data_IF_609052344170
#
_entry.id   IF_609052344170
#
_cell.length_a   1.000
_cell.length_b   1.000
_cell.length_c   1.000
_cell.angle_alpha   90.00
_cell.angle_beta   90.00
_cell.angle_gamma   90.00
#
_symmetry.space_group_name_H-M   'P 1'
#
loop_
_entity.id
_entity.type
_entity.pdbx_description
1 polymer ?
#
# COMPACT_ATOMS: atom_id res chain seq x y z
N UNK A 1 -10.67 -11.06 19.56
CA UNK A 1 -10.84 -13.14 18.85
C UNK A 1 -9.21 -13.34 19.47
N UNK A 2 -9.42 -14.29 20.28
CA UNK A 2 -8.20 -15.78 20.45
C UNK A 2 -7.69 -16.27 19.75
N UNK A 3 -6.46 -16.13 19.38
CA UNK A 3 -5.96 -16.92 17.67
C UNK A 3 -5.62 -18.34 18.13
N UNK A 4 -6.14 -18.97 19.44
CA UNK A 4 -5.64 -20.46 19.49
C UNK A 4 -3.97 -21.00 19.96
N UNK A 5 -3.03 -19.42 19.80
CA UNK A 5 -1.91 -19.93 20.17
C UNK A 5 -1.69 -20.60 21.75
N UNK A 6 -0.11 -21.37 20.98
CA UNK A 6 0.07 -22.05 22.35
C UNK A 6 0.79 -20.80 23.28
N UNK A 7 1.16 -21.12 24.60
CA UNK A 7 1.92 -20.35 25.63
C UNK A 7 3.37 -20.40 25.09
N UNK A 8 3.85 -21.63 24.37
CA UNK A 8 5.46 -21.53 23.88
C UNK A 8 5.59 -20.26 23.19
N UNK A 9 4.68 -20.77 22.13
CA UNK A 9 4.86 -18.88 20.89
C UNK A 9 4.78 -18.07 21.35
N UNK A 10 3.45 -17.57 22.09
CA UNK A 10 3.40 -16.63 22.78
C UNK A 10 4.83 -16.31 23.86
N UNK A 11 5.22 -16.86 24.47
CA UNK A 11 6.63 -16.87 25.55
C UNK A 11 7.98 -16.37 24.14
N UNK A 12 7.85 -16.99 23.06
CA UNK A 12 8.84 -16.27 22.11
C UNK A 12 8.47 -15.40 21.46
N UNK A 13 7.09 -15.00 20.99
CA UNK A 13 6.84 -13.95 20.64
C UNK A 13 7.14 -12.25 21.22
N UNK A 14 6.46 -12.59 22.58
CA UNK A 14 7.42 -11.74 24.07
C UNK A 14 8.38 -11.42 23.68
N UNK A 15 9.54 -12.21 23.86
CA UNK A 15 10.53 -11.94 23.80
C UNK A 15 11.28 -11.33 22.73
N UNK A 16 11.07 -12.14 21.28
CA UNK A 16 10.97 -11.35 20.57
C UNK A 16 10.94 -9.87 20.21
N UNK A 17 9.81 -9.09 21.20
CA UNK A 17 9.28 -7.93 20.41
C UNK A 17 9.81 -7.24 21.80
N UNK A 18 10.31 -7.61 22.82
CA UNK A 18 10.61 -6.71 24.02
C UNK A 18 12.32 -6.46 24.31
N UNK A 19 12.68 -5.42 25.28
CA UNK A 19 13.80 -5.18 25.18
C UNK A 19 14.75 -5.19 23.76
N UNK A 20 14.21 -4.31 22.82
CA UNK A 20 15.05 -4.80 21.65
C UNK A 20 15.65 -3.25 21.99
N UNK A 21 17.04 -3.35 21.24
CA UNK A 21 18.01 -2.06 21.27
C UNK A 21 18.23 -2.05 19.64
N UNK A 22 19.00 -0.86 19.07
CA UNK A 22 19.26 -0.76 17.10
C UNK A 22 20.20 0.40 17.77
N UNK A 23 21.09 0.02 16.33
CA UNK A 23 22.40 1.00 16.07
C UNK A 23 22.43 1.47 14.92
N UNK A 24 22.71 2.26 14.60
CA UNK A 24 23.11 2.65 12.94
C UNK A 24 24.87 2.53 12.89
N UNK A 25 24.85 2.30 11.85
CA UNK A 25 26.72 2.31 11.13
C UNK A 25 26.83 3.14 10.31
N UNK A 26 27.57 3.89 9.94
CA UNK A 26 27.85 5.24 8.70
C UNK A 26 29.42 4.53 8.56
N UNK A 27 29.86 4.00 7.77
CA UNK A 27 30.99 3.61 7.01
C UNK A 27 31.68 2.97 8.41
N UNK A 28 32.77 3.25 9.25
CA UNK A 28 33.27 2.98 10.55
C UNK A 28 32.74 3.45 11.78
N UNK A 29 31.79 3.81 11.95
CA UNK A 29 31.58 4.96 12.97
C UNK A 29 30.14 3.80 13.77
N UNK A 30 29.54 3.36 14.50
CA UNK A 30 28.84 3.07 14.92
C UNK A 30 28.19 3.86 16.25
N UNK A 31 26.52 4.05 15.62
CA UNK A 31 26.15 4.81 16.93
C UNK A 31 26.08 4.23 18.67
N UNK A 32 26.12 5.10 19.48
CA UNK A 32 25.52 4.34 20.75
C UNK A 32 24.06 3.90 20.44
N UNK A 33 24.10 2.59 21.77
CA UNK A 33 22.16 1.70 21.48
C UNK A 33 21.28 2.57 21.67
N UNK A 34 19.82 2.17 21.00
CA UNK A 34 18.99 3.17 21.51
C UNK A 34 17.82 2.07 21.87
N UNK A 35 16.73 2.06 22.31
CA UNK A 35 15.57 1.21 22.72
C UNK A 35 14.68 1.55 21.18
N UNK A 36 13.89 -0.11 20.77
CA UNK A 36 12.97 0.12 20.42
C UNK A 36 12.00 0.15 21.10
N UNK A 37 10.90 1.04 21.52
CA UNK A 37 10.21 0.52 22.16
C UNK A 37 8.72 0.50 21.37
N UNK A 38 8.30 -0.09 20.22
CA UNK A 38 7.46 -0.27 19.41
C UNK A 38 7.83 -0.47 17.96
N UNK A 39 6.70 -1.01 17.06
CA UNK A 39 6.69 -1.56 15.95
C UNK A 39 7.37 -2.70 16.03
N UNK A 40 7.48 -3.36 14.84
CA UNK A 40 8.24 -4.40 14.26
C UNK A 40 9.09 -4.77 13.95
N UNK A 41 10.33 -5.36 13.88
CA UNK A 41 11.82 -4.79 12.92
C UNK A 41 11.91 -5.01 11.57
N UNK A 42 11.58 -3.84 10.65
CA UNK A 42 11.91 -3.76 9.44
C UNK A 42 12.95 -4.93 8.88
N UNK A 43 12.78 -5.70 7.85
CA UNK A 43 13.53 -7.10 7.04
C UNK A 43 13.09 -8.20 7.94
N UNK A 44 12.63 -8.36 9.44
CA UNK A 44 12.33 -9.24 9.40
C UNK A 44 11.51 -10.01 8.97
N UNK A 45 11.50 -11.60 8.82
CA UNK A 45 10.60 -12.45 8.07
C UNK A 45 9.01 -12.42 9.02
N UNK A 46 9.20 -12.16 10.67
CA UNK A 46 7.82 -12.43 11.16
C UNK A 46 7.05 -10.45 11.14
N UNK A 47 8.26 -10.16 10.82
CA UNK A 47 6.97 -8.45 10.58
C UNK A 47 5.79 -8.20 10.29
N UNK A 48 5.68 -8.66 8.87
CA UNK A 48 4.50 -8.13 8.31
C UNK A 48 3.30 -9.20 9.10
N UNK A 49 3.62 -10.73 9.37
CA UNK A 49 2.54 -11.73 10.22
C UNK A 49 2.01 -10.62 11.53
N UNK A 50 2.68 -10.42 11.99
CA UNK A 50 2.66 -9.62 13.42
C UNK A 50 2.49 -8.42 13.09
N UNK A 51 2.39 -7.76 11.80
CA UNK A 51 1.54 -6.46 11.60
C UNK A 51 -0.22 -7.19 11.56
N UNK A 52 -0.08 -8.16 10.76
CA UNK A 52 -1.65 -8.52 10.36
C UNK A 52 -2.15 -8.82 11.48
N UNK A 53 -1.85 -9.92 12.42
CA UNK A 53 -2.75 -9.62 13.54
C UNK A 53 -2.68 -8.96 14.71
N UNK A 54 -1.62 -7.63 14.68
CA UNK A 54 -2.15 -6.42 15.07
C UNK A 54 -3.39 -5.66 14.68
N UNK A 55 -3.32 -5.84 13.56
CA UNK A 55 -4.50 -4.78 12.65
C UNK A 55 -5.77 -6.08 12.30
N UNK A 56 -5.91 -6.93 12.77
CA UNK A 56 -6.93 -8.27 12.46
C UNK A 56 -8.21 -8.18 13.32
N UNK A 57 -8.59 -7.20 14.18
CA UNK A 57 -9.89 -7.32 14.65
C UNK A 57 -10.24 -5.51 14.65
N UNK A 58 -9.45 -4.76 13.26
CA UNK A 58 -10.04 -3.51 12.82
C UNK A 58 -11.38 -3.90 12.50
N UNK A 59 -12.28 -2.71 12.80
CA UNK A 59 -13.69 -2.69 12.89
C UNK A 59 -14.04 -2.70 11.39
N UNK A 60 -14.95 -3.34 11.14
CA UNK A 60 -15.84 -3.74 9.76
C UNK A 60 -17.24 -3.50 9.96
N UNK A 61 -17.77 -2.86 9.74
CA UNK A 61 -18.86 -2.12 9.16
C UNK A 61 -19.56 -3.17 8.42
N UNK A 62 -21.34 -3.19 8.31
CA UNK A 62 -21.67 -4.04 7.50
C UNK A 62 -22.05 -3.35 5.83
N UNK A 63 -21.85 -2.40 5.87
CA UNK A 63 -21.96 -1.14 5.07
C UNK A 63 -20.85 -0.97 4.28
N UNK A 64 -19.94 -1.22 4.95
CA UNK A 64 -18.36 -1.10 4.03
C UNK A 64 -17.77 -2.63 3.60
N UNK A 65 -16.93 -2.37 2.41
CA UNK A 65 -15.55 -3.42 2.26
C UNK A 65 -14.51 -2.60 2.77
N UNK A 66 -13.82 -3.05 3.25
CA UNK A 66 -12.10 -2.91 3.77
C UNK A 66 -10.97 -3.54 2.80
N UNK A 67 -10.48 -2.75 2.47
CA UNK A 67 -9.75 -3.61 1.84
C UNK A 67 -8.06 -2.89 2.63
N UNK A 68 -7.13 -3.81 3.02
CA UNK A 68 -6.19 -3.64 4.18
C UNK A 68 -4.83 -4.37 2.98
N UNK A 69 -3.52 -3.30 2.53
CA UNK A 69 -2.44 -3.84 2.07
C UNK A 69 -1.25 -3.44 3.21
N UNK A 70 -0.88 -3.99 3.91
CA UNK A 70 0.23 -3.30 4.51
C UNK A 70 -0.60 -2.26 5.42
N UNK A 71 0.06 -0.95 5.31
CA UNK A 71 -0.11 0.06 6.22
C UNK A 71 -1.47 0.97 5.12
N UNK A 72 -1.52 0.29 3.81
CA UNK A 72 -2.46 1.38 3.14
C UNK A 72 -3.83 0.55 3.52
N UNK A 73 -4.73 1.40 3.94
CA UNK A 73 -5.98 0.91 3.96
C UNK A 73 -7.02 1.51 3.40
N UNK A 74 -8.21 0.86 2.73
CA UNK A 74 -9.11 1.55 1.70
C UNK A 74 -10.36 0.76 2.32
N UNK A 75 -11.33 2.25 2.55
CA UNK A 75 -12.37 1.85 2.84
C UNK A 75 -13.38 2.69 1.65
N UNK A 76 -13.80 1.65 1.23
CA UNK A 76 -15.20 1.22 0.16
C UNK A 76 -16.73 1.35 0.44
N UNK A 77 -17.37 2.11 0.56
CA UNK A 77 -19.16 2.58 1.06
C UNK A 77 -19.39 2.77 -0.22
N UNK A 78 -20.80 2.66 -0.12
CA UNK A 78 -22.26 3.01 -0.93
C UNK A 78 -22.82 3.86 -0.39
N UNK A 79 -22.65 3.85 0.78
CA UNK A 79 -23.34 5.21 1.94
C UNK A 79 -22.53 6.20 2.30
N UNK A 80 -22.93 6.90 2.91
CA UNK A 80 -22.68 8.28 3.47
C UNK A 80 -22.34 8.59 4.72
N UNK A 81 -22.78 7.06 5.33
CA UNK A 81 -22.45 7.02 6.44
C UNK A 81 -21.34 7.71 7.37
N UNK A 82 -21.48 8.53 7.99
CA UNK A 82 -20.16 8.93 9.01
C UNK A 82 -20.21 8.02 10.18
N UNK A 83 -20.76 7.14 10.74
CA UNK A 83 -20.43 6.48 11.62
C UNK A 83 -19.13 5.15 11.66
N UNK A 84 -18.91 4.98 10.36
CA UNK A 84 -17.76 4.54 9.96
C UNK A 84 -16.73 4.89 10.27
N UNK A 85 -16.30 6.08 10.35
CA UNK A 85 -15.28 6.71 10.03
C UNK A 85 -15.00 6.80 11.57
N UNK A 86 -16.15 6.98 12.12
CA UNK A 86 -16.26 7.45 13.74
C UNK A 86 -15.57 5.87 14.84
N UNK A 87 -15.96 4.86 14.36
CA UNK A 87 -15.91 3.36 14.33
C UNK A 87 -13.79 3.74 14.18
N UNK A 88 -14.15 4.07 13.24
CA UNK A 88 -12.44 3.82 12.42
C UNK A 88 -11.30 4.62 13.69
N UNK A 89 -11.57 5.67 13.87
CA UNK A 89 -10.48 6.37 14.50
C UNK A 89 -11.01 6.47 16.28
N UNK A 90 -11.79 5.90 16.60
CA UNK A 90 -11.55 5.06 18.18
C UNK A 90 -11.37 4.28 18.14
N UNK A 91 -10.99 3.09 17.09
CA UNK A 91 -10.25 2.07 17.10
C UNK A 91 -8.59 2.29 16.91
N UNK A 92 -8.40 3.34 15.87
CA UNK A 92 -7.46 3.69 15.87
C UNK A 92 -6.45 4.46 16.76
N UNK A 93 -7.03 4.96 18.11
CA UNK A 93 -6.77 5.30 18.81
C UNK A 93 -6.49 4.67 20.26
N UNK A 94 -7.41 3.72 20.10
CA UNK A 94 -7.29 2.74 21.19
C UNK A 94 -5.60 1.23 20.72
N UNK A 95 -5.55 1.28 19.81
CA UNK A 95 -4.61 0.86 18.83
C UNK A 95 -2.93 1.64 18.57
N UNK A 96 -3.29 3.25 19.06
CA UNK A 96 -2.47 3.74 19.33
C UNK A 96 -1.38 3.56 17.86
N UNK A 97 -2.38 3.36 16.83
CA UNK A 97 -2.35 3.50 15.00
C UNK A 97 -2.57 5.35 14.40
N UNK A 98 -1.23 5.53 14.83
CA UNK A 98 -0.99 7.19 14.11
C UNK A 98 -1.29 7.07 12.70
N UNK A 99 -2.30 7.73 12.23
CA UNK A 99 -2.85 8.28 10.98
C UNK A 99 -1.86 9.63 10.55
N UNK A 100 -2.06 9.38 9.26
CA UNK A 100 -1.25 10.37 8.13
C UNK A 100 -2.09 11.09 7.59
N UNK A 101 -3.13 12.30 7.87
CA UNK A 101 -4.38 13.07 7.37
C UNK A 101 -3.56 13.18 5.89
N UNK A 102 -2.27 13.96 5.45
CA UNK A 102 -2.04 14.15 4.36
C UNK A 102 -1.61 13.13 2.94
N UNK A 103 -1.51 12.20 3.46
CA UNK A 103 -2.31 11.07 2.78
C UNK A 103 -3.22 10.34 2.35
N UNK A 104 -4.61 10.50 3.47
CA UNK A 104 -5.56 10.32 3.23
C UNK A 104 -6.29 10.81 2.15
N UNK A 105 -7.05 10.22 1.66
CA UNK A 105 -7.98 11.06 0.47
C UNK A 105 -9.42 10.59 -0.08
N UNK A 106 -10.06 11.31 -0.25
CA UNK A 106 -11.77 10.62 -1.13
C UNK A 106 -11.68 10.62 -2.21
N UNK A 107 -12.22 9.64 -3.00
CA UNK A 107 -12.46 9.53 -4.17
C UNK A 107 -13.51 9.22 -4.39
N UNK A 108 -14.77 9.52 -5.43
CA UNK A 108 -16.13 8.97 -5.58
C UNK A 108 -16.19 8.45 -6.74
N UNK A 109 -16.65 7.49 -6.77
CA UNK A 109 -16.89 6.28 -8.26
C UNK A 109 -17.86 6.57 -8.36
N UNK A 110 -18.22 6.99 -9.80
CA UNK A 110 -19.51 7.54 -10.58
C UNK A 110 -19.88 7.12 -12.37
N UNK A 111 -20.73 6.74 -12.53
CA UNK A 111 -21.27 6.35 -14.00
C UNK A 111 -21.64 7.86 -14.39
N UNK A 112 -22.06 8.59 -13.87
CA UNK A 112 -22.82 10.16 -14.08
C UNK A 112 -22.05 10.73 -14.62
N UNK A 113 -22.18 11.64 -15.64
CA UNK A 113 -21.50 12.81 -15.94
C UNK A 113 -21.40 13.86 -15.07
N UNK A 114 -22.37 13.79 -14.48
CA UNK A 114 -22.35 15.18 -13.60
C UNK A 114 -21.82 14.77 -11.95
N UNK A 115 -20.73 14.82 -11.44
CA UNK A 115 -20.44 14.34 -9.99
C UNK A 115 -20.46 15.35 -8.98
N UNK A 116 -21.34 14.69 -8.63
CA UNK A 116 -22.14 15.94 -7.34
C UNK A 116 -20.81 16.37 -6.15
N UNK A 117 -21.08 17.30 -5.61
CA UNK A 117 -20.93 17.36 -4.60
C UNK A 117 -20.73 16.21 -3.25
N UNK A 118 -19.34 15.69 -2.30
CA UNK A 118 -19.38 15.01 -1.57
C UNK A 118 -19.15 15.88 -0.19
N UNK A 119 -20.47 15.33 0.51
CA UNK A 119 -19.85 16.02 2.04
C UNK A 119 -18.51 15.78 2.44
N UNK A 120 -17.96 17.16 3.60
CA UNK A 120 -16.97 17.64 4.34
C UNK A 120 -16.51 16.21 4.82
N UNK A 121 -15.28 15.66 4.64
CA UNK A 121 -15.03 14.07 5.39
C UNK A 121 -14.11 14.55 6.23
N UNK A 122 -14.06 14.30 7.47
CA UNK A 122 -12.62 14.98 8.41
C UNK A 122 -12.26 13.52 9.24
N UNK A 123 -10.60 13.43 9.43
CA UNK A 123 -10.08 12.09 10.47
C UNK A 123 -9.47 12.80 10.98
N UNK A 124 -9.85 12.64 12.22
CA UNK A 124 -8.89 13.49 13.56
C UNK A 124 -9.04 15.20 13.28
N UNK A 125 -10.20 15.46 13.19
CA UNK A 125 -10.48 17.05 12.93
C UNK A 125 -9.77 17.46 11.74
N UNK A 126 -9.14 16.84 10.71
CA UNK A 126 -8.26 17.06 9.39
C UNK A 126 -9.36 17.03 8.55
N UNK A 127 -9.41 17.77 7.51
CA UNK A 127 -10.08 17.57 6.15
C UNK A 127 -9.45 16.65 5.48
N UNK A 128 -10.23 15.61 4.72
CA UNK A 128 -9.59 14.53 3.94
C UNK A 128 -10.06 15.03 2.37
N UNK A 129 -8.91 15.56 1.54
CA UNK A 129 -9.24 16.05 0.34
C UNK A 129 -10.03 15.37 -0.58
N UNK A 130 -10.95 15.88 -1.34
CA UNK A 130 -11.55 15.16 -2.33
C UNK A 130 -10.84 15.38 -3.64
N UNK A 131 -10.33 13.82 -4.48
CA UNK A 131 -9.51 13.59 -5.44
C UNK A 131 -9.50 13.43 -6.75
N UNK A 132 -9.23 13.60 -7.86
CA UNK A 132 -9.87 12.79 -9.18
C UNK A 132 -8.68 11.53 -10.06
N UNK A 133 -8.24 11.84 -9.24
CA UNK A 133 -7.18 11.18 -9.44
C UNK A 133 -6.11 10.62 -8.11
N UNK A 134 -6.21 8.97 -7.75
CA UNK A 134 -5.33 8.61 -7.02
C UNK A 134 -4.30 7.28 -7.49
N UNK A 135 -3.27 7.12 -6.91
CA UNK A 135 -2.39 5.75 -7.27
C UNK A 135 -2.82 5.17 -5.60
N UNK A 136 -3.32 4.13 -5.92
CA UNK A 136 -3.42 2.87 -4.75
C UNK A 136 -2.65 1.72 -5.52
N UNK A 137 -1.87 1.08 -4.45
CA UNK A 137 -1.27 -0.20 -4.57
C UNK A 137 -0.92 -0.29 -6.11
N UNK A 138 0.14 1.01 -6.64
CA UNK A 138 0.65 1.11 -8.24
C UNK A 138 -0.45 1.57 -9.57
N UNK A 139 -1.87 1.37 -9.15
CA UNK A 139 -2.59 1.18 -10.14
C UNK A 139 -3.23 3.23 -10.08
N UNK A 140 -3.29 3.35 -10.77
CA UNK A 140 -4.28 5.26 -11.00
C UNK A 140 -5.76 5.07 -11.25
N UNK A 141 -5.96 5.30 -10.00
CA UNK A 141 -7.84 5.48 -10.19
C UNK A 141 -8.58 7.16 -10.16
N UNK A 142 -9.06 6.78 -11.42
CA UNK A 142 -10.34 7.93 -11.74
C UNK A 142 -11.73 7.64 -11.35
N UNK A 143 -12.20 8.53 -11.29
CA UNK A 143 -14.04 8.07 -10.82
C UNK A 143 -14.73 7.76 -11.62
N UNK A 144 -14.20 7.59 -13.20
CA UNK A 144 -15.07 6.83 -13.95
C UNK A 144 -14.19 5.07 -14.05
N UNK A 145 -13.08 4.98 -13.14
CA UNK A 145 -12.00 4.13 -13.55
C UNK A 145 -11.77 3.55 -14.76
N UNK A 146 -11.34 4.84 -15.86
CA UNK A 146 -11.03 4.50 -16.96
C UNK A 146 -9.68 4.45 -17.15
N UNK A 147 -8.83 4.23 -16.29
CA UNK A 147 -7.61 3.73 -16.37
C UNK A 147 -6.41 4.72 -17.44
N UNK A 148 -6.72 5.47 -18.22
CA UNK A 148 -6.11 6.10 -19.26
C UNK A 148 -5.27 6.98 -18.69
N UNK A 149 -4.55 7.26 -17.28
CA UNK A 149 -3.67 7.75 -16.80
C UNK A 149 -2.75 6.87 -16.48
N UNK A 150 -3.15 6.13 -15.70
CA UNK A 150 -2.72 4.43 -15.63
C UNK A 150 -1.64 3.93 -16.85
N UNK A 151 -3.02 3.98 -17.69
CA UNK A 151 -2.62 2.97 -18.88
C UNK A 151 -0.91 3.88 -19.46
N UNK A 152 -1.16 5.34 -19.54
CA UNK A 152 -0.45 6.15 -20.30
C UNK A 152 1.35 6.15 -19.55
N UNK A 153 1.20 6.71 -18.32
CA UNK A 153 2.08 6.23 -17.56
C UNK A 153 2.93 4.99 -17.88
N UNK A 154 1.98 3.42 -17.94
CA UNK A 154 2.98 2.38 -17.56
C UNK A 154 3.32 2.28 -19.34
N UNK A 155 2.83 2.75 -20.63
CA UNK A 155 3.39 2.59 -21.80
C UNK A 155 5.24 3.65 -21.36
N UNK A 156 4.98 4.50 -20.87
CA UNK A 156 5.70 5.69 -20.66
C UNK A 156 6.87 4.95 -19.83
N UNK A 157 6.75 4.14 -19.13
CA UNK A 157 7.89 3.82 -18.22
C UNK A 157 8.33 2.43 -19.36
N UNK A 158 7.36 1.35 -19.41
CA UNK A 158 7.77 0.34 -20.39
C UNK A 158 8.91 1.06 -21.51
N UNK A 159 8.22 2.07 -22.52
CA UNK A 159 9.23 2.68 -23.38
C UNK A 159 10.58 3.37 -22.88
N UNK A 160 10.71 3.58 -21.43
CA UNK A 160 12.18 4.47 -21.00
C UNK A 160 12.59 3.02 -20.57
N UNK A 161 12.33 1.83 -20.26
CA UNK A 161 12.78 0.88 -20.03
C UNK A 161 13.52 0.21 -21.26
N UNK A 162 12.59 -0.12 -22.16
CA UNK A 162 13.31 -0.74 -23.61
C UNK A 162 14.30 0.70 -23.97
N UNK A 163 14.00 2.00 -24.44
CA UNK A 163 15.29 2.58 -24.63
C UNK A 163 16.73 2.25 -23.60
N UNK A 164 16.22 2.04 -21.98
CA UNK A 164 17.64 2.03 -21.26
C UNK A 164 18.15 0.14 -21.41
N UNK A 165 17.52 -0.35 -22.22
CA UNK A 165 18.07 -1.75 -22.82
C UNK A 165 18.26 -1.56 -24.10
N UNK A 166 17.84 -0.75 -24.83
CA UNK A 166 18.07 -1.13 -26.72
C UNK A 166 19.42 -1.36 -26.61
N UNK A 167 20.62 -1.10 -26.20
CA UNK A 167 22.08 -1.80 -26.94
C UNK A 167 22.01 -3.23 -26.21
N UNK A 168 21.05 -3.53 -25.81
CA UNK A 168 20.41 -5.66 -25.42
C UNK A 168 18.99 -6.06 -26.12
N UNK A 169 18.50 -4.89 -26.33
CA UNK A 169 17.10 -5.58 -27.13
C UNK A 169 16.56 -4.76 -28.41
N UNK A 170 17.84 -3.75 -29.10
CA UNK A 170 17.32 -3.48 -30.21
C UNK A 170 17.85 -4.26 -31.57
N UNK A 171 17.06 -3.76 -32.55
CA UNK A 171 17.21 -4.32 -33.48
C UNK A 171 18.82 -4.99 -34.24
N UNK A 172 19.85 -4.11 -33.51
CA UNK A 172 20.95 -3.59 -34.05
C UNK A 172 21.81 -4.05 -32.85
N UNK A 173 21.55 -4.55 -31.93
CA UNK A 173 21.97 -5.76 -30.63
C UNK A 173 22.64 -7.45 -31.43
N UNK A 174 23.64 -7.38 -31.12
CA UNK A 174 24.02 -8.94 -31.73
C UNK A 174 23.73 -9.94 -31.16
N UNK A 175 22.63 -9.48 -29.67
CA UNK A 175 22.20 -10.67 -28.57
C UNK A 175 21.11 -11.93 -29.66
N UNK A 176 21.00 -12.66 -29.27
CA UNK A 176 20.47 -13.59 -29.63
C UNK A 176 18.93 -13.36 -29.28
N UNK A 177 18.31 -13.67 -30.51
CA UNK A 177 17.02 -13.24 -30.04
C UNK A 177 15.44 -14.43 -28.78
N UNK A 178 16.36 -15.22 -28.73
CA UNK A 178 15.89 -16.14 -27.20
C UNK A 178 16.10 -14.95 -25.60
N UNK A 179 17.52 -14.38 -25.90
CA UNK A 179 17.62 -13.78 -24.98
C UNK A 179 16.75 -12.16 -24.85
N UNK A 180 16.48 -11.79 -25.86
CA UNK A 180 16.50 -10.69 -26.55
C UNK A 180 14.61 -11.04 -26.04
N UNK A 181 14.13 -12.23 -26.42
CA UNK A 181 12.37 -12.55 -25.48
C UNK A 181 12.67 -12.62 -24.12
N UNK A 182 13.40 -13.19 -23.40
CA UNK A 182 13.44 -13.37 -22.00
C UNK A 182 13.66 -11.86 -21.72
N UNK A 183 14.74 -10.88 -21.98
CA UNK A 183 14.77 -9.60 -21.55
C UNK A 183 13.27 -9.13 -21.51
N UNK A 184 12.29 -8.63 -22.50
CA UNK A 184 11.22 -8.62 -22.77
C UNK A 184 10.30 -9.04 -21.85
N UNK A 185 10.31 -10.45 -22.07
CA UNK A 185 9.66 -10.91 -20.47
C UNK A 185 9.62 -10.17 -19.39
N UNK A 186 11.12 -10.38 -19.03
CA UNK A 186 11.17 -10.25 -18.13
C UNK A 186 11.25 -8.64 -17.14
N UNK A 187 11.52 -8.18 -17.89
CA UNK A 187 11.59 -6.54 -17.50
C UNK A 187 10.27 -5.77 -17.95
N UNK A 188 10.55 -5.76 -19.20
CA UNK A 188 9.55 -4.62 -20.21
C UNK A 188 8.07 -5.31 -20.23
N UNK A 189 7.87 -6.47 -20.27
CA UNK A 189 6.24 -6.64 -20.38
C UNK A 189 5.44 -6.55 -18.74
N UNK A 190 6.31 -7.01 -17.77
CA UNK A 190 5.30 -6.47 -16.27
C UNK A 190 5.24 -5.48 -16.26
N UNK A 191 6.25 -4.38 -16.27
CA UNK A 191 5.92 -3.03 -16.33
C UNK A 191 5.05 -2.58 -17.10
N UNK A 192 4.66 -3.16 -18.41
CA UNK A 192 3.20 -2.48 -19.26
C UNK A 192 2.43 -3.37 -18.98
N UNK A 193 2.08 -4.47 -18.30
CA UNK A 193 0.97 -5.22 -18.04
C UNK A 193 0.78 -5.08 -16.14
N UNK A 194 1.43 -4.32 -15.69
CA UNK A 194 0.66 -3.86 -14.16
C UNK A 194 -0.54 -3.82 -14.14
N UNK A 195 -1.01 -4.58 -13.20
CA UNK A 195 -2.31 -4.70 -13.09
C UNK A 195 -3.65 -5.01 -13.76
N UNK A 196 -2.75 -5.20 -14.96
CA UNK A 196 -4.34 -5.85 -16.22
C UNK A 196 -5.30 -6.28 -15.83
N UNK A 197 -5.47 -7.28 -15.27
CA UNK A 197 -6.39 -7.95 -14.34
C UNK A 197 -7.52 -6.81 -14.05
N UNK A 198 -7.22 -5.47 -13.46
CA UNK A 198 -8.15 -4.63 -13.28
C UNK A 198 -8.72 -3.76 -14.33
N UNK A 199 -7.59 -3.55 -15.40
CA UNK A 199 -8.08 -2.65 -16.53
C UNK A 199 -7.97 -3.12 -17.47
N UNK A 200 -7.59 -4.22 -17.72
CA UNK A 200 -7.72 -4.84 -19.09
C UNK A 200 -8.67 -5.80 -19.29
#
# INVERSE_FOLDING_TARGET
MRLGVSAQLIKILRSYLTSRNFQVRINHIISSPRPILSGCAQGSLLSPKLFNIYVNDIPKTSSCHLAIFGDDTAILTKHKDPHTIIQLQLWLTDWKIKVNPNKCACLLFTRKHYIPPLPSLEIFGQPVPRIFDYKYLGLHLDPKLSFNVHINNAIQKATISSTQLSSLVARWSTIPIKHKILLYKAIIRPVLMYGSQVWG
#
